data_IF_788258518031
#
_entry.id   IF_788258518031
#
_cell.length_a   1.000
_cell.length_b   1.000
_cell.length_c   1.000
_cell.angle_alpha   90.00
_cell.angle_beta   90.00
_cell.angle_gamma   90.00
#
_symmetry.space_group_name_H-M   'P 1'
#
loop_
_entity.id
_entity.type
_entity.pdbx_description
1 polymer ?
#
# COMPACT_ATOMS: atom_id res chain seq x y z
N UNK A 1 12.88 -27.59 20.29
CA UNK A 1 11.16 -27.32 19.87
C UNK A 1 11.38 -26.88 18.16
N UNK A 2 10.22 -27.12 17.71
CA UNK A 2 10.06 -26.99 16.49
C UNK A 2 9.45 -25.82 16.34
N UNK A 3 10.24 -24.92 15.28
CA UNK A 3 9.98 -23.23 15.47
C UNK A 3 8.34 -23.28 14.88
N UNK A 4 7.50 -22.51 15.46
CA UNK A 4 6.33 -22.72 14.64
C UNK A 4 6.39 -21.62 13.58
N UNK A 5 6.12 -21.73 12.42
CA UNK A 5 5.73 -20.75 11.20
C UNK A 5 4.07 -19.89 11.47
N UNK A 6 4.83 -18.58 11.23
CA UNK A 6 4.01 -17.74 11.40
C UNK A 6 3.71 -16.80 10.02
N UNK A 7 2.05 -16.72 9.28
CA UNK A 7 2.15 -15.52 8.37
C UNK A 7 1.03 -14.63 8.94
N UNK A 8 1.62 -13.31 8.83
CA UNK A 8 1.08 -11.86 9.17
C UNK A 8 0.73 -11.32 7.58
N UNK A 9 -0.37 -11.20 7.84
CA UNK A 9 -1.02 -10.60 6.57
C UNK A 9 -2.22 -9.15 7.22
N UNK A 10 -1.17 -8.02 5.95
CA UNK A 10 -1.58 -6.79 6.56
C UNK A 10 -2.57 -6.55 5.31
N UNK A 11 -3.93 -7.01 5.79
CA UNK A 11 -5.03 -6.38 4.74
C UNK A 11 -5.42 -5.15 4.86
N UNK A 12 -5.01 -3.64 4.11
CA UNK A 12 -5.04 -2.37 4.51
C UNK A 12 -6.35 -2.27 4.60
N UNK A 13 -6.61 -1.57 6.26
CA UNK A 13 -7.78 -0.55 6.11
C UNK A 13 -9.18 -1.55 6.31
N UNK A 14 -9.12 -2.69 6.00
CA UNK A 14 -10.29 -3.65 5.67
C UNK A 14 -11.55 -3.05 6.90
N UNK A 15 -12.74 -3.17 6.26
CA UNK A 15 -13.85 -3.33 7.31
C UNK A 15 -14.62 -4.29 7.62
N UNK A 16 -14.64 -4.96 9.00
CA UNK A 16 -14.57 -6.22 8.86
C UNK A 16 -16.21 -6.43 9.28
N UNK A 17 -16.93 -5.37 9.47
CA UNK A 17 -18.34 -5.56 9.35
C UNK A 17 -19.41 -5.53 7.89
N UNK A 18 -18.18 -4.69 7.27
CA UNK A 18 -18.50 -4.50 5.68
C UNK A 18 -18.44 -6.01 5.25
N UNK A 19 -16.89 -7.11 5.32
CA UNK A 19 -16.71 -7.99 4.42
C UNK A 19 -17.83 -9.04 5.18
N UNK A 20 -18.02 -8.91 6.26
CA UNK A 20 -18.89 -10.07 7.13
C UNK A 20 -20.31 -9.88 6.19
N UNK A 21 -21.21 -8.61 6.38
CA UNK A 21 -22.40 -8.72 5.42
C UNK A 21 -22.38 -8.74 4.08
N UNK A 22 -20.88 -8.93 3.21
CA UNK A 22 -21.22 -8.96 1.59
C UNK A 22 -20.83 -10.12 1.36
N UNK A 23 -19.64 -11.21 2.98
CA UNK A 23 -19.41 -12.54 2.65
C UNK A 23 -20.82 -13.29 3.05
N UNK A 24 -21.62 -12.93 3.36
CA UNK A 24 -22.93 -13.45 3.62
C UNK A 24 -23.95 -13.37 2.27
N UNK A 25 -24.14 -11.67 2.04
CA UNK A 25 -25.27 -11.57 0.67
C UNK A 25 -24.56 -12.17 -0.72
N UNK A 26 -23.25 -12.21 -0.88
CA UNK A 26 -22.62 -12.85 -1.98
C UNK A 26 -22.12 -14.51 -1.99
N UNK A 27 -22.40 -14.93 -0.99
CA UNK A 27 -22.16 -16.79 -0.39
C UNK A 27 -20.64 -16.54 -0.57
N UNK A 28 -19.66 -15.52 -0.11
CA UNK A 28 -18.12 -15.92 -0.33
C UNK A 28 -17.48 -16.94 0.77
N UNK A 29 -17.47 -17.80 -0.05
CA UNK A 29 -16.89 -19.12 1.00
C UNK A 29 -15.49 -18.69 1.57
N UNK A 30 -14.45 -18.47 0.88
CA UNK A 30 -12.78 -18.13 1.76
C UNK A 30 -13.06 -17.01 2.28
N UNK A 31 -13.87 -15.84 2.31
CA UNK A 31 -13.86 -14.81 3.03
C UNK A 31 -14.32 -15.25 4.61
N UNK A 32 -15.58 -15.94 4.55
CA UNK A 32 -16.66 -16.59 5.63
C UNK A 32 -15.00 -17.48 6.41
N UNK A 33 -14.56 -17.81 5.61
CA UNK A 33 -13.28 -18.89 6.49
C UNK A 33 -12.08 -17.98 6.62
N UNK A 34 -12.17 -16.72 6.70
CA UNK A 34 -10.88 -15.39 7.39
C UNK A 34 -12.00 -15.35 8.40
N UNK A 35 -13.17 -14.84 8.24
CA UNK A 35 -14.12 -14.45 8.98
C UNK A 35 -14.01 -14.94 10.35
N UNK A 36 -13.70 -16.23 10.84
CA UNK A 36 -14.28 -17.47 11.32
C UNK A 36 -13.07 -17.64 12.17
N UNK A 37 -12.22 -16.37 11.82
CA UNK A 37 -10.74 -16.83 12.80
C UNK A 37 -11.08 -16.40 14.18
N UNK A 38 -10.25 -16.05 15.38
CA UNK A 38 -10.66 -15.60 16.98
C UNK A 38 -10.35 -14.03 16.54
N UNK A 39 -11.18 -13.12 16.65
CA UNK A 39 -11.12 -11.74 16.50
C UNK A 39 -10.69 -10.89 17.89
N UNK A 40 -9.25 -10.46 17.88
CA UNK A 40 -8.73 -9.45 18.74
C UNK A 40 -8.81 -7.99 18.07
N UNK A 41 -9.75 -7.17 19.09
CA UNK A 41 -10.20 -5.35 18.70
C UNK A 41 -8.49 -5.11 19.64
N UNK A 42 -8.08 -4.52 18.31
CA UNK A 42 -7.06 -3.55 19.01
C UNK A 42 -7.35 -1.80 19.20
N UNK A 43 -6.61 -1.04 19.68
CA UNK A 43 -6.88 0.60 19.39
C UNK A 43 -5.16 1.03 19.36
N UNK A 44 -5.24 1.98 18.08
CA UNK A 44 -4.22 2.94 18.29
C UNK A 44 -4.01 4.12 19.58
N UNK A 45 -3.01 4.15 20.08
CA UNK A 45 -2.41 4.88 20.74
C UNK A 45 -2.98 6.21 20.32
N UNK A 46 -2.61 7.21 18.47
CA UNK A 46 -2.88 7.41 18.04
C UNK A 46 -4.13 8.52 17.60
N UNK A 47 -4.20 9.73 17.70
CA UNK A 47 -5.37 10.29 17.98
C UNK A 47 -6.12 10.70 16.66
N UNK A 48 -6.97 10.46 16.05
CA UNK A 48 -7.78 11.51 14.65
C UNK A 48 -7.25 12.47 14.61
N UNK A 49 -7.36 13.87 16.05
CA UNK A 49 -7.11 15.20 16.04
C UNK A 49 -5.63 15.13 16.03
N UNK A 50 -4.57 14.43 16.38
CA UNK A 50 -3.50 14.82 15.75
C UNK A 50 -2.48 14.53 14.55
N UNK A 51 -3.85 13.94 13.48
CA UNK A 51 -3.35 13.51 12.27
C UNK A 51 -2.11 12.33 12.09
N UNK A 52 -2.06 11.57 12.75
CA UNK A 52 -0.83 10.42 12.92
C UNK A 52 -2.23 9.11 12.45
N UNK A 53 -3.49 8.99 11.96
CA UNK A 53 -3.91 7.68 11.42
C UNK A 53 -3.73 7.64 10.02
N UNK A 54 -2.97 8.13 9.58
CA UNK A 54 -2.73 7.33 7.79
C UNK A 54 -1.95 6.48 8.12
N UNK A 55 -2.08 5.28 6.71
CA UNK A 55 -1.50 3.83 6.60
C UNK A 55 -0.41 3.54 6.96
N UNK A 56 0.39 4.38 6.03
CA UNK A 56 2.32 4.38 6.82
C UNK A 56 2.69 5.11 7.61
N UNK A 57 1.73 5.59 8.69
CA UNK A 57 2.56 6.41 10.05
C UNK A 57 2.27 4.94 10.98
N UNK A 58 0.79 4.75 10.82
CA UNK A 58 0.17 3.19 11.60
C UNK A 58 1.16 1.83 11.06
N UNK A 59 1.27 1.64 10.22
CA UNK A 59 2.64 0.35 9.46
C UNK A 59 3.64 0.53 10.28
N UNK A 60 4.08 1.82 10.40
CA UNK A 60 5.48 1.90 11.54
C UNK A 60 5.42 1.69 12.45
N UNK A 61 4.17 1.88 13.09
CA UNK A 61 3.94 1.86 14.49
C UNK A 61 3.68 0.31 15.16
N UNK A 62 2.54 0.22 14.03
CA UNK A 62 2.32 -1.84 14.13
C UNK A 62 4.06 -2.75 13.84
N UNK A 63 4.34 -2.19 12.88
CA UNK A 63 6.01 -3.15 12.86
C UNK A 63 6.98 -2.89 13.80
N UNK A 64 7.27 -1.92 14.69
CA UNK A 64 7.94 -0.98 15.27
C UNK A 64 7.64 -1.44 16.74
N UNK A 65 6.36 -1.31 16.91
CA UNK A 65 5.84 -1.48 18.10
C UNK A 65 6.14 -0.06 18.93
N UNK A 66 6.18 1.04 18.13
CA UNK A 66 6.38 2.42 19.07
C UNK A 66 5.60 3.43 18.58
N UNK A 67 4.91 4.25 19.45
CA UNK A 67 3.88 5.35 18.84
C UNK A 67 4.60 6.32 17.97
N UNK A 68 4.10 6.96 17.37
CA UNK A 68 4.30 8.02 16.38
C UNK A 68 4.97 9.05 16.41
N UNK A 69 4.35 9.50 17.78
CA UNK A 69 5.37 10.58 18.47
C UNK A 69 6.42 10.61 18.69
N UNK A 70 6.95 9.23 18.73
CA UNK A 70 8.56 8.52 19.59
C UNK A 70 8.92 8.39 18.10
N UNK A 71 8.32 7.62 16.85
CA UNK A 71 8.99 7.54 15.71
C UNK A 71 9.09 8.30 15.08
N UNK A 72 8.16 9.21 14.95
CA UNK A 72 8.56 10.76 13.80
C UNK A 72 8.38 10.43 12.48
N UNK A 73 7.68 9.06 11.83
CA UNK A 73 7.63 9.55 10.47
C UNK A 73 6.45 9.20 10.42
N UNK A 74 6.20 10.23 9.73
CA UNK A 74 4.71 10.73 8.98
C UNK A 74 4.54 10.87 7.36
N UNK A 75 5.63 10.79 6.91
CA UNK A 75 5.35 10.81 5.09
C UNK A 75 4.98 9.27 4.62
N UNK A 76 4.99 8.89 3.60
CA UNK A 76 5.21 7.55 3.25
C UNK A 76 6.24 7.89 1.90
N UNK A 77 7.15 6.78 2.15
CA UNK A 77 8.34 6.61 1.57
C UNK A 77 9.63 7.23 2.34
N UNK A 78 9.23 7.86 4.07
CA UNK A 78 10.10 8.20 4.84
C UNK A 78 11.11 7.13 5.47
N UNK A 79 12.54 7.68 5.16
CA UNK A 79 13.01 6.84 6.07
C UNK A 79 13.39 6.50 7.37
N UNK A 80 13.12 4.72 7.73
CA UNK A 80 13.33 4.16 9.29
C UNK A 80 14.50 4.33 9.21
N UNK A 81 14.40 5.44 10.85
CA UNK A 81 15.90 6.10 11.34
C UNK A 81 16.67 4.48 12.10
N UNK A 82 17.82 3.93 11.70
CA UNK A 82 18.32 2.93 12.22
C UNK A 82 18.74 2.24 13.28
N UNK A 83 18.25 3.30 14.28
CA UNK A 83 17.88 3.13 15.52
C UNK A 83 16.86 2.42 15.74
N UNK A 84 16.00 2.25 15.14
CA UNK A 84 14.56 1.29 15.07
C UNK A 84 14.33 0.43 14.68
N UNK A 85 14.26 -0.77 15.38
CA UNK A 85 13.87 -2.03 15.13
C UNK A 85 12.55 -2.47 14.04
N UNK A 86 12.57 -3.12 13.43
CA UNK A 86 11.13 -3.42 12.87
C UNK A 86 11.31 -5.07 13.21
N UNK A 87 9.65 -5.32 13.42
CA UNK A 87 9.62 -7.12 13.91
C UNK A 87 10.53 -8.26 13.24
N UNK A 88 10.85 -7.92 12.15
CA UNK A 88 11.57 -8.57 10.95
C UNK A 88 13.46 -8.57 11.57
N UNK A 89 13.54 -7.24 12.17
CA UNK A 89 14.71 -6.93 12.25
C UNK A 89 15.20 -7.76 13.60
N UNK A 90 14.14 -7.72 14.41
CA UNK A 90 13.94 -8.63 15.74
C UNK A 90 14.53 -9.76 15.66
N UNK A 91 13.38 -10.53 14.77
CA UNK A 91 13.60 -11.98 14.34
C UNK A 91 14.43 -12.03 13.92
N UNK A 92 15.13 -11.92 12.85
CA UNK A 92 16.44 -12.80 12.22
C UNK A 92 17.66 -12.24 13.31
N UNK A 93 17.49 -11.21 14.49
CA UNK A 93 18.29 -11.19 15.13
C UNK A 93 18.53 -12.65 15.79
N UNK A 94 17.63 -13.17 15.81
CA UNK A 94 16.81 -14.53 16.46
C UNK A 94 17.31 -15.29 16.10
N UNK A 95 18.07 -15.92 14.67
CA UNK A 95 17.58 -17.08 13.84
C UNK A 95 16.30 -17.41 13.45
N UNK A 96 15.62 -16.54 13.47
CA UNK A 96 14.36 -16.58 12.45
C UNK A 96 14.33 -16.00 11.07
N UNK A 97 14.13 -17.25 10.14
CA UNK A 97 14.27 -17.26 8.45
C UNK A 97 12.67 -16.12 8.23
N UNK A 98 12.53 -15.15 7.56
CA UNK A 98 11.61 -14.00 7.97
C UNK A 98 11.67 -13.54 6.37
N UNK A 99 10.21 -13.39 5.90
CA UNK A 99 10.20 -13.03 4.51
C UNK A 99 9.11 -11.73 4.60
N UNK A 100 9.38 -10.60 3.93
CA UNK A 100 8.43 -9.17 4.41
C UNK A 100 8.28 -8.83 2.84
N UNK A 101 6.95 -9.19 2.81
CA UNK A 101 6.68 -8.19 1.36
C UNK A 101 5.27 -7.26 0.81
N UNK A 102 6.24 -6.13 0.53
CA UNK A 102 5.64 -4.70 0.12
C UNK A 102 4.73 -3.82 1.20
N UNK A 103 5.39 -4.06 2.94
CA UNK A 103 4.87 -3.81 3.83
C UNK A 103 5.42 -2.07 3.65
N UNK A 104 4.34 -1.14 3.98
CA UNK A 104 4.41 0.18 3.87
C UNK A 104 5.53 0.73 4.80
N UNK A 105 6.08 1.75 4.33
CA UNK A 105 7.29 2.34 5.12
C UNK A 105 8.28 1.50 5.89
N UNK A 106 8.43 0.39 4.89
CA UNK A 106 9.49 -0.52 6.09
C UNK A 106 10.93 -0.29 5.52
N UNK A 107 12.12 -1.13 6.00
CA UNK A 107 13.22 -0.88 5.56
C UNK A 107 13.50 -2.23 6.64
N UNK A 108 14.72 -2.83 6.02
CA UNK A 108 15.82 -3.92 6.88
C UNK A 108 16.63 -3.48 7.24
N UNK A 109 17.36 -3.84 8.32
CA UNK A 109 18.76 -3.99 8.70
C UNK A 109 19.72 -5.25 7.98
N UNK A 110 20.78 -5.22 7.80
CA UNK A 110 21.56 -6.68 6.91
C UNK A 110 21.64 -7.50 7.65
N UNK A 111 20.96 -8.91 7.67
CA UNK A 111 20.86 -9.88 8.64
C UNK A 111 20.17 -11.18 7.83
N UNK A 112 21.16 -12.28 7.71
CA UNK A 112 21.05 -13.52 6.58
C UNK A 112 19.96 -14.04 6.88
N UNK A 113 19.25 -14.03 7.72
CA UNK A 113 18.22 -14.98 8.33
C UNK A 113 16.38 -13.68 7.70
N UNK A 114 16.68 -12.76 7.05
CA UNK A 114 16.24 -11.79 6.52
C UNK A 114 16.19 -12.19 5.03
N UNK A 115 15.36 -13.54 4.90
CA UNK A 115 15.85 -13.73 3.11
C UNK A 115 15.00 -13.23 1.90
N UNK A 116 14.08 -12.88 2.30
CA UNK A 116 12.82 -12.01 1.56
C UNK A 116 13.11 -10.69 2.06
N UNK A 117 13.15 -9.58 0.95
CA UNK A 117 12.63 -8.56 1.61
C UNK A 117 12.13 -7.66 0.18
N UNK A 118 10.58 -7.21 -0.19
CA UNK A 118 10.17 -6.74 -1.30
C UNK A 118 9.24 -5.49 -0.66
N UNK A 119 10.32 -4.50 -1.01
CA UNK A 119 9.75 -3.09 -0.31
C UNK A 119 8.32 -2.86 -0.86
N UNK A 120 7.53 -1.34 0.03
CA UNK A 120 6.33 -0.95 -1.24
C UNK A 120 7.05 -0.14 -1.96
N UNK A 121 5.92 -0.10 -3.17
CA UNK A 121 6.26 0.66 -4.34
C UNK A 121 6.70 2.25 -4.27
N UNK A 122 6.28 2.91 -2.92
CA UNK A 122 6.49 4.18 -3.08
C UNK A 122 7.90 4.03 -2.10
N UNK A 123 8.21 3.11 -1.66
CA UNK A 123 10.03 3.82 -0.82
C UNK A 123 11.00 3.72 -2.07
N UNK A 124 11.49 4.51 -1.69
CA UNK A 124 12.30 5.21 -3.27
C UNK A 124 13.97 4.55 -1.94
N UNK A 125 13.89 4.44 -0.78
CA UNK A 125 15.47 4.08 -0.57
C UNK A 125 15.45 2.91 0.23
N UNK A 126 14.89 1.93 -0.54
CA UNK A 126 15.28 0.39 -0.13
C UNK A 126 15.30 -0.13 -1.29
N UNK A 127 16.06 -1.01 -1.59
CA UNK A 127 16.37 -2.44 -2.57
C UNK A 127 15.66 -3.72 -1.96
N UNK A 128 14.99 -4.32 -3.14
CA UNK A 128 14.27 -5.35 -2.82
C UNK A 128 15.69 -7.02 -2.67
N UNK A 129 15.42 -7.66 -1.99
CA UNK A 129 16.30 -8.66 -1.30
C UNK A 129 15.77 -10.57 -1.46
N UNK A 130 16.13 -11.00 -2.11
CA UNK A 130 17.37 -11.00 -3.01
C UNK A 130 17.20 -10.10 -4.71
N UNK A 131 18.22 -10.00 -5.02
CA UNK A 131 18.37 -8.52 -6.47
C UNK A 131 17.71 -9.01 -7.17
N UNK A 132 17.19 -10.38 -7.78
CA UNK A 132 16.43 -10.64 -8.46
C UNK A 132 14.89 -9.87 -8.46
N UNK A 133 14.26 -9.90 -7.49
CA UNK A 133 13.28 -9.61 -7.58
C UNK A 133 12.77 -7.92 -7.74
N UNK A 134 14.39 -7.03 -7.91
CA UNK A 134 14.72 -5.84 -8.37
C UNK A 134 13.61 -5.92 -10.02
N UNK A 135 13.74 -6.89 -10.62
CA UNK A 135 13.27 -6.54 -12.09
C UNK A 135 11.62 -7.16 -11.99
N UNK A 136 10.93 -7.79 -10.92
CA UNK A 136 9.68 -7.55 -10.34
C UNK A 136 9.73 -5.93 -9.97
N UNK A 137 10.42 -5.54 -9.33
CA UNK A 137 10.13 -3.99 -8.31
C UNK A 137 9.93 -3.15 -8.93
N UNK A 138 10.54 -2.65 -10.54
CA UNK A 138 11.11 -1.65 -11.31
C UNK A 138 9.63 -1.28 -11.41
N UNK A 139 8.81 -1.88 -12.28
CA UNK A 139 7.17 -1.74 -12.71
C UNK A 139 6.82 -1.36 -11.92
N UNK A 140 5.89 -1.29 -10.82
CA UNK A 140 4.91 -0.92 -9.61
C UNK A 140 6.11 0.17 -9.30
N UNK A 141 7.13 0.51 -9.01
CA UNK A 141 7.49 1.65 -8.38
C UNK A 141 7.74 2.80 -9.21
N UNK A 142 7.63 2.27 -10.60
CA UNK A 142 7.73 3.59 -11.75
C UNK A 142 6.57 3.79 -11.41
N UNK A 143 5.61 3.18 -11.58
CA UNK A 143 3.92 3.34 -11.51
C UNK A 143 3.64 4.08 -10.25
N UNK A 144 4.04 3.64 -9.20
CA UNK A 144 3.70 4.29 -8.21
C UNK A 144 4.22 6.07 -7.71
N UNK A 145 5.28 6.02 -8.19
CA UNK A 145 6.01 7.40 -8.01
C UNK A 145 5.50 8.03 -9.39
N UNK A 146 5.18 7.88 -10.25
CA UNK A 146 4.34 8.73 -11.72
C UNK A 146 2.98 8.19 -11.39
N UNK A 147 2.11 8.11 -10.69
CA UNK A 147 0.82 8.16 -10.55
C UNK A 147 0.10 8.65 -11.31
N UNK A 148 0.38 9.77 -11.29
CA UNK A 148 -0.64 10.96 -12.18
C UNK A 148 -0.18 11.50 -13.14
N UNK A 149 0.63 11.08 -13.84
CA UNK A 149 1.68 10.89 -15.19
C UNK A 149 2.09 9.68 -15.80
N UNK A 150 1.83 8.76 -15.16
CA UNK A 150 2.15 7.54 -15.76
C UNK A 150 1.61 7.26 -17.27
N UNK A 151 3.23 6.71 -17.86
CA UNK A 151 3.33 6.32 -19.38
C UNK A 151 3.85 5.37 -19.72
N UNK A 152 3.30 4.41 -20.21
CA UNK A 152 3.96 2.70 -20.44
C UNK A 152 5.05 3.14 -20.84
N UNK A 153 4.71 3.97 -22.11
CA UNK A 153 5.77 3.84 -23.25
C UNK A 153 7.67 4.42 -22.44
N UNK A 154 7.25 5.20 -21.13
CA UNK A 154 8.70 5.30 -20.69
C UNK A 154 8.58 4.43 -19.67
N UNK A 155 8.20 3.64 -19.64
CA UNK A 155 8.75 2.36 -18.82
C UNK A 155 8.58 1.13 -19.20
N UNK A 156 8.47 1.34 -20.42
CA UNK A 156 8.55 0.14 -21.50
C UNK A 156 9.35 -1.05 -21.18
N UNK A 157 11.10 -1.02 -21.14
CA UNK A 157 11.99 -1.91 -20.27
C UNK A 157 11.75 -2.40 -18.79
N UNK A 158 11.07 -1.62 -17.91
CA UNK A 158 10.64 -2.32 -16.45
C UNK A 158 9.37 -3.14 -16.94
N UNK A 159 8.69 -2.74 -17.58
CA UNK A 159 7.36 -3.29 -18.09
C UNK A 159 7.29 -4.84 -18.38
N UNK A 160 8.47 -4.75 -19.35
CA UNK A 160 9.10 -6.21 -20.07
C UNK A 160 9.66 -7.19 -18.97
N UNK A 161 10.47 -6.25 -18.23
CA UNK A 161 11.14 -7.49 -16.89
C UNK A 161 10.03 -7.68 -16.27
N UNK A 162 9.13 -6.97 -15.89
CA UNK A 162 8.00 -7.20 -15.08
C UNK A 162 6.71 -8.56 -15.25
N UNK A 163 6.88 -8.27 -16.65
CA UNK A 163 6.06 -9.24 -17.50
C UNK A 163 6.99 -10.61 -17.97
N UNK A 164 8.04 -10.65 -18.37
CA UNK A 164 8.77 -11.70 -17.63
C UNK A 164 9.20 -12.24 -16.65
N UNK A 165 9.61 -11.67 -15.37
CA UNK A 165 8.81 -12.14 -14.07
C UNK A 165 7.87 -12.98 -13.85
N UNK A 166 6.83 -12.53 -14.25
CA UNK A 166 5.40 -12.78 -14.13
C UNK A 166 5.16 -14.34 -15.12
N UNK A 167 5.71 -14.34 -16.19
CA UNK A 167 5.71 -15.56 -17.11
C UNK A 167 6.59 -16.40 -16.06
N UNK A 168 7.65 -16.35 -15.69
CA UNK A 168 9.21 -17.24 -15.26
C UNK A 168 7.74 -17.64 -13.73
N UNK A 169 6.85 -16.84 -12.99
CA UNK A 169 6.66 -17.12 -11.64
C UNK A 169 4.92 -17.86 -11.82
N UNK A 170 4.94 -18.38 -13.22
CA UNK A 170 3.53 -18.54 -13.70
C UNK A 170 2.12 -17.81 -13.15
N UNK A 171 2.17 -16.54 -13.31
CA UNK A 171 1.13 -15.45 -13.07
C UNK A 171 0.49 -15.51 -14.55
N UNK A 172 0.81 -15.82 -15.19
CA UNK A 172 0.09 -15.83 -16.48
C UNK A 172 -0.75 -17.16 -16.90
N UNK A 173 0.18 -18.22 -16.23
CA UNK A 173 -0.85 -19.48 -16.47
C UNK A 173 -2.21 -19.35 -15.07
N UNK A 174 -1.93 -18.92 -14.36
CA UNK A 174 -2.63 -18.11 -13.19
C UNK A 174 -4.18 -17.77 -14.05
N UNK A 175 -3.62 -16.68 -14.38
CA UNK A 175 -4.49 -15.63 -15.14
C UNK A 175 -5.42 -16.72 -16.24
N UNK A 176 -4.62 -17.06 -17.19
CA UNK A 176 -5.09 -17.93 -18.41
C UNK A 176 -6.01 -18.56 -18.09
N UNK A 177 -6.32 -19.43 -16.54
CA UNK A 177 -7.15 -20.42 -16.50
C UNK A 177 -8.43 -19.66 -15.64
N UNK A 178 -7.94 -18.59 -15.50
CA UNK A 178 -9.20 -17.61 -14.96
C UNK A 178 -10.01 -16.20 -16.30
N UNK A 179 -9.13 -16.95 -17.35
CA UNK A 179 -9.30 -15.79 -18.22
C UNK A 179 -10.64 -14.72 -18.39
N UNK A 180 -11.85 -16.23 -18.74
CA UNK A 180 -12.91 -15.78 -18.64
C UNK A 180 -13.66 -14.91 -17.67
N UNK A 181 -13.54 -15.36 -16.25
CA UNK A 181 -13.82 -14.63 -14.55
C UNK A 181 -13.58 -12.93 -14.51
N UNK A 182 -12.00 -13.05 -15.16
CA UNK A 182 -11.87 -11.52 -15.00
C UNK A 182 -11.85 -10.52 -16.59
N UNK A 183 -12.29 -11.45 -17.49
CA UNK A 183 -13.06 -10.28 -18.64
C UNK A 183 -14.33 -10.20 -18.61
N UNK A 184 -14.84 -11.14 -17.93
CA UNK A 184 -16.29 -10.82 -17.66
C UNK A 184 -16.30 -9.49 -16.32
N UNK A 185 -15.51 -9.62 -15.70
CA UNK A 185 -15.41 -8.30 -14.88
C UNK A 185 -14.84 -7.13 -15.20
N UNK A 186 -13.95 -6.99 -15.94
CA UNK A 186 -13.48 -6.27 -16.85
C UNK A 186 -14.78 -5.68 -17.78
N UNK A 187 -14.86 -6.26 -18.83
CA UNK A 187 -16.50 -5.93 -19.69
C UNK A 187 -17.55 -5.18 -18.82
N UNK A 188 -17.82 -5.66 -17.61
CA UNK A 188 -18.48 -5.14 -16.32
C UNK A 188 -18.39 -4.17 -15.57
N UNK A 189 -16.98 -3.34 -15.60
CA UNK A 189 -16.68 -2.34 -14.83
C UNK A 189 -15.55 -1.36 -15.59
N UNK A 190 -15.22 -2.00 -16.67
CA UNK A 190 -14.13 -1.48 -17.27
C UNK A 190 -12.17 -1.32 -16.47
N UNK A 191 -11.84 -0.51 -17.06
CA UNK A 191 -10.27 -0.37 -16.21
C UNK A 191 -10.87 0.77 -14.85
N UNK A 192 -11.79 0.06 -14.34
CA UNK A 192 -12.02 1.29 -12.93
C UNK A 192 -10.24 1.13 -12.37
N UNK A 193 -10.06 2.23 -11.37
CA UNK A 193 -8.96 2.24 -10.49
C UNK A 193 -9.14 1.06 -9.42
N UNK A 194 -10.44 0.24 -8.73
CA UNK A 194 -10.44 -0.57 -8.01
C UNK A 194 -9.95 -1.95 -8.85
N UNK A 195 -10.46 -2.29 -9.69
CA UNK A 195 -10.33 -3.56 -10.27
C UNK A 195 -8.76 -3.36 -10.58
N UNK A 196 -8.33 -2.47 -11.22
CA UNK A 196 -6.35 -2.66 -10.95
C UNK A 196 -5.60 -2.93 -10.19
N UNK A 197 -5.59 -2.07 -8.67
CA UNK A 197 -5.76 -2.17 -7.44
C UNK A 197 -6.06 -3.72 -6.80
N UNK A 198 -7.13 -4.33 -7.40
CA UNK A 198 -6.96 -5.91 -7.35
C UNK A 198 -6.18 -6.66 -7.80
N UNK A 199 -6.20 -6.89 -9.08
CA UNK A 199 -5.11 -7.06 -9.89
C UNK A 199 -3.70 -7.04 -9.70
N UNK A 200 -3.41 -5.86 -9.06
CA UNK A 200 -2.11 -5.85 -8.18
C UNK A 200 -1.53 -6.61 -7.30
N UNK A 201 -3.05 -6.59 -6.48
CA UNK A 201 -2.96 -7.86 -5.04
C UNK A 201 -2.61 -9.09 -5.80
N UNK A 202 -3.44 -9.58 -6.49
CA UNK A 202 -3.67 -10.98 -6.91
C UNK A 202 -2.02 -11.45 -7.63
N UNK A 203 -1.93 -10.28 -8.30
CA UNK A 203 -0.44 -10.74 -9.08
C UNK A 203 1.03 -10.72 -7.75
N UNK A 204 0.98 -9.82 -6.79
CA UNK A 204 1.46 -9.42 -5.79
C UNK A 204 1.70 -11.27 -4.76
N UNK A 205 0.38 -11.42 -4.44
CA UNK A 205 0.74 -12.68 -3.74
C UNK A 205 0.41 -13.79 -4.24
N UNK A 206 0.17 -13.95 -5.62
CA UNK A 206 0.85 -15.10 -6.10
C UNK A 206 2.26 -14.84 -6.69
N UNK A 207 3.00 -14.14 -6.77
CA UNK A 207 4.11 -13.76 -6.86
C UNK A 207 4.97 -13.87 -5.68
N UNK A 208 4.43 -13.57 -4.41
CA UNK A 208 4.90 -14.20 -3.17
C UNK A 208 4.60 -15.65 -2.66
N UNK A 209 3.74 -16.08 -3.08
CA UNK A 209 3.24 -17.92 -2.77
C UNK A 209 4.55 -18.47 -3.88
N UNK A 210 4.69 -18.15 -5.07
CA UNK A 210 5.37 -18.58 -6.00
C UNK A 210 7.00 -18.91 -5.84
N UNK A 211 7.39 -17.56 -5.27
CA UNK A 211 8.54 -16.94 -4.55
C UNK A 211 9.31 -18.37 -3.29
N UNK A 212 8.56 -17.94 -2.70
CA UNK A 212 8.49 -18.68 -1.35
C UNK A 212 8.32 -20.00 -1.49
N UNK A 213 7.77 -20.91 -2.39
CA UNK A 213 7.00 -21.94 -2.51
C UNK A 213 7.65 -22.88 -2.06
N UNK A 214 9.59 -23.09 -2.64
CA UNK A 214 10.42 -23.89 -1.94
C UNK A 214 11.07 -23.64 -0.85
N UNK A 215 11.37 -22.51 -0.28
CA UNK A 215 11.89 -21.32 0.56
C UNK A 215 11.18 -21.95 2.23
N UNK A 216 12.50 -22.03 2.87
CA UNK A 216 11.89 -22.39 4.44
C UNK A 216 11.57 -20.95 4.78
N UNK A 217 10.97 -20.52 6.02
CA UNK A 217 10.34 -19.64 6.32
C UNK A 217 9.36 -19.25 7.76
N UNK A 218 10.11 -19.07 8.99
CA UNK A 218 9.39 -19.20 10.13
C UNK A 218 8.46 -17.76 10.22
N UNK A 219 8.73 -16.74 9.84
CA UNK A 219 7.78 -15.59 9.52
C UNK A 219 8.02 -15.17 8.02
N UNK A 220 6.61 -14.57 7.81
CA UNK A 220 5.98 -14.08 6.43
C UNK A 220 4.93 -12.85 6.59
N UNK A 221 5.44 -11.90 6.29
CA UNK A 221 4.48 -10.77 6.24
C UNK A 221 4.25 -10.90 5.03
N UNK A 222 2.69 -10.33 4.42
CA UNK A 222 2.59 -9.26 3.15
C UNK A 222 1.70 -8.16 2.90
N UNK A 223 1.75 -7.48 2.51
CA UNK A 223 0.66 -6.04 2.66
C UNK A 223 -0.22 -6.70 1.18
N UNK A 224 -1.60 -6.03 1.48
CA UNK A 224 -2.44 -6.14 0.71
C UNK A 224 -3.04 -4.77 0.51
N UNK A 225 -3.36 -4.29 -0.54
CA UNK A 225 -4.06 -3.05 -0.73
C UNK A 225 -5.50 -2.44 -1.17
N UNK A 226 -5.84 -3.06 -2.30
CA UNK A 226 -6.94 -3.16 -2.78
C UNK A 226 -8.12 -3.18 -1.98
N UNK A 227 -8.60 -3.38 -0.91
CA UNK A 227 -9.34 -3.41 -0.01
C UNK A 227 -9.56 -1.90 0.31
N UNK A 228 -8.65 -1.14 0.95
CA UNK A 228 -8.66 0.40 1.15
C UNK A 228 -8.92 0.95 -0.28
N UNK A 229 -8.42 0.94 -0.77
CA UNK A 229 -8.88 1.67 -2.45
C UNK A 229 -10.30 1.56 -2.64
N UNK A 230 -10.89 0.45 -2.92
CA UNK A 230 -12.06 0.04 -3.28
C UNK A 230 -13.09 1.21 -2.39
N UNK A 231 -12.97 0.79 -0.88
CA UNK A 231 -13.47 1.80 0.11
C UNK A 231 -13.42 3.17 0.21
N UNK A 232 -11.92 3.48 0.02
CA UNK A 232 -11.94 5.01 -0.30
C UNK A 232 -13.43 5.51 -1.25
N UNK A 233 -13.06 4.70 -2.68
CA UNK A 233 -13.99 5.83 -3.53
C UNK A 233 -15.37 5.19 -3.77
N UNK A 234 -15.66 4.19 -3.28
CA UNK A 234 -17.00 3.21 -4.10
C UNK A 234 -17.64 2.68 -2.47
N UNK A 235 -17.82 3.55 -1.40
CA UNK A 235 -18.51 2.87 -0.11
C UNK A 235 -20.27 3.65 -0.68
N UNK A 236 -20.44 4.54 -1.42
CA UNK A 236 -21.94 4.80 -1.84
C UNK A 236 -22.33 3.81 -3.02
N UNK A 237 -21.47 3.02 -3.88
CA UNK A 237 -21.41 2.73 -5.04
C UNK A 237 -22.01 1.46 -4.84
N UNK A 238 -23.14 0.80 -4.69
CA UNK A 238 -23.72 -0.43 -3.87
C UNK A 238 -23.84 -1.40 -5.82
N UNK A 239 -23.65 -0.71 -6.82
CA UNK A 239 -23.45 -1.28 -7.99
C UNK A 239 -22.40 -2.32 -7.99
N UNK A 240 -21.04 -1.72 -7.21
CA UNK A 240 -19.86 -2.49 -7.85
C UNK A 240 -19.84 -3.16 -6.63
N UNK A 241 -20.25 -3.43 -5.71
CA UNK A 241 -20.53 -4.46 -4.30
C UNK A 241 -20.17 -5.51 -4.58
N UNK A 242 -20.86 -6.33 -5.81
CA UNK A 242 -20.95 -7.94 -6.47
C UNK A 242 -19.02 -7.87 -6.87
N UNK A 243 -18.80 -6.91 -7.60
CA UNK A 243 -17.56 -7.47 -8.09
C UNK A 243 -16.84 -7.37 -7.06
N UNK A 244 -16.47 -6.19 -6.46
CA UNK A 244 -15.86 -5.79 -5.06
C UNK A 244 -15.92 -7.03 -4.34
N UNK A 245 -16.41 -7.99 -3.92
CA UNK A 245 -16.76 -9.26 -3.04
C UNK A 245 -16.04 -10.46 -4.05
N UNK A 246 -16.50 -10.84 -5.51
CA UNK A 246 -15.87 -11.42 -6.27
C UNK A 246 -14.36 -12.09 -6.70
N UNK A 247 -13.56 -10.54 -6.43
CA UNK A 247 -12.16 -9.82 -6.35
C UNK A 247 -11.67 -10.30 -4.86
N UNK A 248 -12.45 -9.89 -3.73
CA UNK A 248 -11.76 -9.80 -2.64
C UNK A 248 -11.76 -11.47 -2.19
N UNK A 249 -12.96 -12.46 -2.71
CA UNK A 249 -13.12 -13.78 -2.30
C UNK A 249 -11.88 -14.60 -3.36
N UNK A 250 -11.62 -14.11 -4.09
CA UNK A 250 -10.32 -14.49 -5.36
C UNK A 250 -8.89 -14.63 -4.45
N UNK A 251 -8.64 -13.01 -4.09
CA UNK A 251 -7.66 -12.86 -2.95
C UNK A 251 -7.88 -13.81 -1.39
N UNK A 252 -9.13 -13.87 -0.91
CA UNK A 252 -9.18 -15.03 0.24
C UNK A 252 -8.67 -16.06 -0.07
N UNK A 253 -9.00 -16.54 -1.66
CA UNK A 253 -8.75 -17.94 -1.71
C UNK A 253 -7.30 -18.44 -1.62
N UNK A 254 -6.40 -17.43 -2.28
CA UNK A 254 -5.00 -17.33 -2.64
C UNK A 254 -4.44 -17.41 -1.10
N UNK A 255 -5.18 -16.84 -0.23
CA UNK A 255 -4.61 -16.46 1.37
C UNK A 255 -4.83 -17.75 2.07
N UNK A 256 -5.84 -18.50 2.16
CA UNK A 256 -6.28 -19.57 2.71
C UNK A 256 -5.44 -20.62 2.18
N UNK A 257 -4.99 -20.54 0.50
CA UNK A 257 -3.82 -21.80 -0.15
C UNK A 257 -2.64 -21.34 0.73
N UNK A 258 -2.03 -20.21 1.28
CA UNK A 258 -0.29 -19.87 1.23
C UNK A 258 -0.52 -20.62 2.75
N UNK A 259 -2.04 -20.21 3.52
CA UNK A 259 -1.97 -20.56 4.73
C UNK A 259 -1.83 -21.90 5.46
N UNK A 260 -1.96 -22.86 4.36
CA UNK A 260 -1.70 -24.11 4.93
C UNK A 260 -0.17 -25.00 4.85
N UNK A 261 0.33 -23.64 4.73
CA UNK A 261 1.93 -24.03 4.92
C UNK A 261 2.60 -23.48 6.06
N UNK A 262 1.74 -22.47 7.20
CA UNK A 262 2.17 -21.97 8.53
C UNK A 262 0.89 -22.35 9.67
N UNK A 263 1.69 -22.34 10.42
CA UNK A 263 0.89 -23.07 11.61
C UNK A 263 -0.04 -22.08 12.51
N UNK A 264 0.61 -20.54 12.72
CA UNK A 264 -0.21 -19.29 13.00
C UNK A 264 -0.55 -18.66 11.79
N UNK A 265 -1.92 -17.69 12.16
CA UNK A 265 -2.53 -17.12 10.58
C UNK A 265 -2.73 -15.51 11.53
N UNK A 266 -2.20 -14.53 11.21
CA UNK A 266 -2.43 -13.23 11.98
C UNK A 266 -2.71 -12.40 10.68
N UNK A 267 -3.95 -12.06 10.95
CA UNK A 267 -4.60 -10.86 9.99
C UNK A 267 -5.44 -9.92 10.29
N UNK A 268 -4.21 -8.54 10.02
CA UNK A 268 -4.84 -7.78 10.77
C UNK A 268 -4.95 -6.18 9.44
N UNK A 269 -5.73 -5.21 10.18
CA UNK A 269 -6.08 -4.06 9.36
C UNK A 269 -5.39 -2.60 9.19
N UNK A 270 -4.79 -2.70 10.32
CA UNK A 270 -3.84 -1.52 11.28
C UNK A 270 -4.93 -0.83 11.55
N UNK A 271 -6.12 -0.18 11.13
CA UNK A 271 -7.01 0.73 11.15
C UNK A 271 -8.40 0.12 10.60
N UNK A 272 -9.38 0.73 10.51
CA UNK A 272 -10.69 0.48 9.79
C UNK A 272 -11.37 1.91 9.26
N UNK A 273 -11.90 1.65 8.03
CA UNK A 273 -12.12 2.86 7.56
C UNK A 273 -14.27 3.06 8.01
N UNK A 274 -14.78 4.13 7.80
CA UNK A 274 -15.73 4.28 7.74
C UNK A 274 -16.44 4.85 7.15
N UNK A 275 -17.34 5.28 6.57
CA UNK A 275 -18.55 5.63 5.50
C UNK A 275 -18.33 7.47 6.46
N UNK A 276 -18.00 8.69 5.51
CA UNK A 276 -18.19 9.96 5.80
C UNK A 276 -19.25 10.53 4.82
N UNK A 277 -19.41 11.88 4.98
CA UNK A 277 -19.95 12.16 3.48
C UNK A 277 -18.68 12.70 2.66
N UNK A 278 -19.18 12.40 0.98
CA UNK A 278 -18.35 12.51 0.33
C UNK A 278 -17.10 14.35 0.44
N UNK A 279 -16.56 14.37 0.32
CA UNK A 279 -15.31 15.27 0.59
C UNK A 279 -14.80 15.21 -1.24
N UNK A 280 -14.62 16.42 -1.79
CA UNK A 280 -14.17 16.35 -3.52
C UNK A 280 -12.71 17.21 -2.54
N UNK A 281 -11.61 16.63 -3.28
CA UNK A 281 -10.37 17.28 -3.13
C UNK A 281 -9.74 17.31 -4.32
N UNK A 282 -9.32 18.60 -4.60
CA UNK A 282 -9.26 19.25 -6.01
C UNK A 282 -7.68 19.29 -5.86
N UNK A 283 -7.06 18.91 -6.77
CA UNK A 283 -5.49 18.44 -7.46
C UNK A 283 -5.23 19.16 -8.78
N UNK A 284 -4.30 19.85 -8.90
CA UNK A 284 -3.69 20.32 -10.34
C UNK A 284 -2.97 18.91 -10.49
N UNK A 285 -3.22 18.51 -11.73
CA UNK A 285 -2.81 17.69 -12.87
C UNK A 285 -1.26 17.23 -12.56
N UNK A 286 -0.60 18.95 -12.81
CA UNK A 286 0.74 19.03 -12.74
C UNK A 286 0.90 20.39 -11.80
N UNK A 287 0.82 20.17 -10.65
CA UNK A 287 1.43 20.96 -9.48
C UNK A 287 2.19 22.11 -9.58
N UNK A 288 4.05 21.78 -10.74
CA UNK A 288 4.59 22.40 -10.70
C UNK A 288 4.52 23.71 -12.19
N UNK A 289 3.69 22.88 -12.82
CA UNK A 289 3.51 24.35 -13.88
C UNK A 289 2.29 24.99 -13.14
N UNK A 290 1.21 24.10 -12.62
CA UNK A 290 0.58 25.29 -11.80
C UNK A 290 0.76 26.72 -11.05
N UNK A 291 1.75 25.87 -10.12
CA UNK A 291 2.40 26.96 -9.15
C UNK A 291 3.16 27.83 -9.82
N UNK A 292 3.98 27.58 -10.83
CA UNK A 292 4.91 28.44 -11.60
C UNK A 292 3.53 29.60 -12.27
N UNK A 293 2.58 29.09 -12.99
CA UNK A 293 2.11 29.58 -13.84
C UNK A 293 1.22 30.62 -12.70
N UNK A 294 0.73 30.76 -11.63
CA UNK A 294 0.52 31.17 -10.30
C UNK A 294 1.20 32.33 -9.37
N UNK A 295 2.56 32.61 -10.07
CA UNK A 295 3.60 33.27 -9.51
C UNK A 295 4.51 32.85 -8.36
N UNK A 296 4.40 31.36 -8.02
CA UNK A 296 5.01 30.68 -7.07
C UNK A 296 6.77 30.47 -7.66
N UNK A 297 7.97 31.23 -7.37
CA UNK A 297 8.80 30.91 -7.53
C UNK A 297 9.54 30.11 -6.20
N UNK A 298 10.15 28.69 -6.40
CA UNK A 298 10.33 27.62 -5.71
C UNK A 298 11.63 26.86 -6.59
N UNK A 299 13.12 26.27 -5.40
CA UNK A 299 13.75 25.81 -5.73
C UNK A 299 13.07 24.08 -6.14
N UNK A 300 12.40 23.37 -5.34
CA UNK A 300 11.74 22.49 -5.72
C UNK A 300 10.81 21.96 -4.61
N UNK A 301 10.00 21.12 -5.51
CA UNK A 301 8.78 20.57 -4.99
C UNK A 301 8.29 19.42 -4.76
N UNK A 302 8.59 18.93 -3.65
CA UNK A 302 8.16 17.37 -3.28
C UNK A 302 6.65 17.13 -3.09
N UNK A 303 5.78 16.58 -4.29
CA UNK A 303 4.75 16.42 -3.53
C UNK A 303 4.49 14.86 -3.21
N UNK A 304 3.15 15.39 -2.10
CA UNK A 304 3.05 14.03 -1.04
C UNK A 304 1.96 12.99 -2.48
N UNK A 305 1.75 12.04 -1.94
CA UNK A 305 0.50 11.10 -2.39
C UNK A 305 -1.26 11.48 -2.37
N UNK A 306 -1.13 12.23 -1.42
CA UNK A 306 -2.56 13.36 -1.22
C UNK A 306 -2.05 14.26 -1.77
N UNK A 307 -3.12 15.86 -1.56
CA UNK A 307 -3.27 16.74 -2.22
C UNK A 307 -2.12 17.77 -1.79
N UNK A 308 -1.39 17.64 -0.79
CA UNK A 308 -0.09 18.37 -0.03
C UNK A 308 1.14 17.83 -1.21
N UNK A 309 2.28 19.14 -0.54
CA UNK A 309 3.39 19.54 -1.27
C UNK A 309 4.46 20.12 -0.36
N UNK A 310 5.61 19.76 -0.26
CA UNK A 310 6.51 20.97 0.16
C UNK A 310 7.31 21.56 -0.84
N UNK A 311 7.62 22.77 -0.68
CA UNK A 311 8.30 23.69 -1.15
C UNK A 311 9.20 24.37 -0.89
N UNK A 312 10.28 23.99 -1.10
CA UNK A 312 11.48 24.90 -0.57
C UNK A 312 12.31 25.56 -1.72
N UNK A 313 12.46 26.75 -1.17
CA UNK A 313 12.92 28.09 -1.36
C UNK A 313 14.29 28.54 -1.34
N UNK A 314 14.93 28.93 -2.38
CA UNK A 314 16.47 29.83 -2.55
C UNK A 314 16.89 30.68 -1.30
N UNK A 315 16.30 31.41 -0.67
CA UNK A 315 16.31 32.50 0.22
C UNK A 315 14.97 32.56 0.91
N UNK A 316 14.88 33.48 2.44
CA UNK A 316 13.67 33.85 3.12
C UNK A 316 12.67 34.72 2.59
N UNK A 317 12.95 35.61 1.39
CA UNK A 317 11.95 37.17 0.64
C UNK A 317 11.23 36.11 -0.59
N UNK A 318 11.58 34.84 -0.95
CA UNK A 318 11.33 34.34 -1.85
C UNK A 318 9.99 33.41 -0.85
N UNK A 319 10.33 32.41 0.12
CA UNK A 319 9.61 31.95 0.70
C UNK A 319 8.44 32.82 1.37
N UNK A 320 8.39 34.02 2.01
CA UNK A 320 7.53 34.56 2.43
C UNK A 320 6.32 35.20 1.43
N UNK A 321 7.31 36.27 0.53
CA UNK A 321 6.40 36.17 -0.88
C UNK A 321 5.25 35.06 -1.10
N UNK A 322 5.76 33.79 -2.13
CA UNK A 322 5.25 32.95 -1.85
C UNK A 322 4.00 32.42 -1.47
N UNK A 323 4.48 32.46 0.36
CA UNK A 323 3.20 32.06 1.75
C UNK A 323 2.35 32.99 1.43
N UNK A 324 2.66 34.44 1.17
CA UNK A 324 1.53 35.77 0.72
C UNK A 324 0.92 35.68 -0.48
N UNK A 325 0.85 35.19 -0.92
CA UNK A 325 0.25 34.64 -2.43
C UNK A 325 -0.38 33.55 -2.66
N UNK A 326 -0.25 32.55 -1.97
CA UNK A 326 -0.62 31.13 -1.47
C UNK A 326 -1.55 31.27 -0.78
N UNK A 327 -1.81 32.01 0.07
CA UNK A 327 -2.64 32.54 1.87
C UNK A 327 -4.06 33.14 0.90
N UNK A 328 -3.48 33.99 -0.42
CA UNK A 328 -4.91 34.66 -0.78
C UNK A 328 -5.04 34.33 -2.62
N UNK A 329 -4.57 33.38 -2.79
CA UNK A 329 -5.05 32.74 -3.93
C UNK A 329 -6.27 31.75 -3.41
N UNK A 330 -7.49 32.43 -4.34
CA UNK A 330 -8.72 31.46 -4.36
C UNK A 330 -9.34 31.34 -5.39
N UNK A 331 -10.06 30.62 -5.67
CA UNK A 331 -10.89 30.40 -7.04
C UNK A 331 -12.37 30.28 -6.83
N UNK A 332 -13.06 31.07 -7.52
CA UNK A 332 -14.51 31.45 -6.89
C UNK A 332 -14.94 31.88 -5.82
N UNK A 333 -14.03 32.76 -4.83
CA UNK A 333 -13.89 32.99 -3.47
C UNK A 333 -13.56 31.36 -2.53
N UNK A 334 -12.86 30.59 -3.38
CA UNK A 334 -12.59 29.68 -2.32
C UNK A 334 -11.19 29.16 -1.69
N UNK A 335 -10.64 29.86 -0.79
CA UNK A 335 -9.16 29.45 -0.87
C UNK A 335 -8.75 28.09 -0.57
N UNK A 336 -7.80 27.74 -1.47
CA UNK A 336 -7.28 26.85 -2.06
C UNK A 336 -6.32 26.06 -1.22
N UNK A 337 -5.35 26.79 -0.49
CA UNK A 337 -4.16 26.15 -0.01
C UNK A 337 -4.31 26.66 1.64
N UNK A 338 -4.02 25.30 2.09
CA UNK A 338 -3.78 25.59 3.87
C UNK A 338 -2.09 25.72 3.66
N UNK A 339 -1.57 26.58 4.31
CA UNK A 339 -0.17 26.87 4.58
C UNK A 339 0.27 26.17 6.24
N UNK A 340 1.16 25.27 6.63
CA UNK A 340 1.94 24.74 7.59
C UNK A 340 3.25 25.37 7.30
N UNK A 341 4.04 25.68 8.25
CA UNK A 341 5.73 25.63 8.65
C UNK A 341 6.21 24.36 8.73
N UNK A 342 7.16 24.01 7.91
CA UNK A 342 8.04 22.70 8.16
C UNK A 342 9.19 23.66 8.85
N UNK A 343 9.81 23.44 9.51
CA UNK A 343 10.83 23.75 10.12
C UNK A 343 12.42 23.00 9.11
#
# INVERSE_FOLDING_TARGET
MLKKKILAIHLNEFNLEFLRKGANKYNCQNIKKILNYKIIKTYSQDKIQDKNLDPWVQSVSINTGIKSKIHKIYNLGEKIPNKLNQIWDILSKRNIKCAVWGAMNASYKKNDNLKIFFPDPWNNLVSPRPVDLKYVFQFPKAYAQNYTDFKIINNLYSFLLFFLSCLKFGILTYFAKKIIFYLKIFLTSGLSNYFLFFLFDIISINLFKNYTKNKELDFSLIFLNSLAHFQHNNWDEKKNYHKYFLLTEEICKIINQISLKYDDIIIYNGFTQKRIKTEFIIRPKNPNKFLKKIGINFKKLNTNMTNGGILSFNNKKQKEISIKKLKNFNIFGYKLFKITNIF
#
